data_IF_076404711741
#
_entry.id   IF_076404711741
#
_cell.length_a   1.000
_cell.length_b   1.000
_cell.length_c   1.000
_cell.angle_alpha   90.00
_cell.angle_beta   90.00
_cell.angle_gamma   90.00
#
_symmetry.space_group_name_H-M   'P 1'
#
loop_
_entity.id
_entity.type
_entity.pdbx_description
1 polymer ?
#
# COMPACT_ATOMS: atom_id res chain seq x y z
N UNK A 1 -3.90 18.81 16.03
CA UNK A 1 -3.19 17.21 15.54
C UNK A 1 -2.18 17.77 15.04
N UNK A 2 -0.61 17.08 15.10
CA UNK A 2 0.43 17.29 14.79
C UNK A 2 1.31 16.21 14.80
N UNK A 3 0.85 15.50 13.40
CA UNK A 3 1.61 14.28 13.02
C UNK A 3 2.73 14.61 11.99
N UNK A 4 3.89 14.04 11.95
CA UNK A 4 4.65 14.59 10.99
C UNK A 4 4.50 14.15 9.42
N UNK A 5 4.42 15.11 8.64
CA UNK A 5 4.17 14.58 7.51
C UNK A 5 5.68 14.10 6.85
N UNK A 6 5.26 12.68 6.10
CA UNK A 6 6.16 12.03 4.87
C UNK A 6 6.38 12.56 3.63
N UNK A 7 5.17 12.37 3.21
CA UNK A 7 4.65 12.92 1.73
C UNK A 7 3.70 13.95 1.93
N UNK A 8 3.73 14.94 1.32
CA UNK A 8 2.67 15.49 0.89
C UNK A 8 1.64 15.00 -0.10
N UNK A 9 0.84 15.33 -0.39
CA UNK A 9 -0.66 15.10 -1.12
C UNK A 9 -0.18 14.85 -2.47
N UNK A 10 -0.20 13.83 -3.17
CA UNK A 10 0.41 13.99 -4.80
C UNK A 10 -0.36 12.85 -5.45
N UNK A 11 -0.41 12.76 -7.04
CA UNK A 11 -0.90 11.81 -7.68
C UNK A 11 0.05 10.73 -8.51
N UNK A 12 -0.22 10.03 -8.75
CA UNK A 12 -0.20 8.98 -9.97
C UNK A 12 -0.78 8.54 -10.93
N UNK A 13 -0.42 8.50 -11.93
CA UNK A 13 -1.19 8.33 -13.39
C UNK A 13 -0.32 7.31 -14.31
N UNK A 14 -1.40 6.25 -15.07
CA UNK A 14 -1.00 5.64 -16.39
C UNK A 14 -2.14 5.68 -16.88
N UNK A 15 -2.38 4.69 -17.75
CA UNK A 15 -3.53 4.71 -18.83
C UNK A 15 -4.96 3.95 -17.96
N UNK A 16 -4.16 3.30 -16.90
CA UNK A 16 -5.79 2.75 -15.98
C UNK A 16 -6.39 3.89 -14.98
N UNK A 17 -5.77 5.15 -15.00
CA UNK A 17 -6.17 6.28 -13.96
C UNK A 17 -5.47 6.60 -13.38
N UNK A 18 -5.84 7.33 -12.22
CA UNK A 18 -5.28 8.06 -11.11
C UNK A 18 -5.10 8.03 -10.00
N UNK A 19 -4.16 7.72 -9.03
CA UNK A 19 -3.98 7.35 -8.09
C UNK A 19 -3.50 8.46 -7.01
N UNK A 20 -4.29 8.35 -5.86
CA UNK A 20 -3.76 9.90 -5.01
C UNK A 20 -3.38 9.06 -3.81
N UNK A 21 -2.14 9.98 -3.44
CA UNK A 21 -1.43 9.46 -1.85
C UNK A 21 -1.15 10.90 -1.05
N UNK A 22 -1.34 10.08 0.24
CA UNK A 22 -0.15 10.97 1.31
C UNK A 22 0.46 10.04 2.36
N UNK A 23 1.40 10.60 3.07
CA UNK A 23 1.74 9.92 3.69
C UNK A 23 2.39 10.96 5.56
N UNK A 24 1.95 10.03 6.40
CA UNK A 24 2.59 10.26 7.83
C UNK A 24 3.16 9.69 8.35
N UNK A 25 4.39 10.30 9.42
CA UNK A 25 5.02 9.16 9.83
C UNK A 25 4.43 8.65 11.58
N UNK A 26 4.69 7.33 11.91
CA UNK A 26 3.91 6.89 13.15
C UNK A 26 5.25 6.36 13.89
N UNK A 27 5.46 5.01 14.41
CA UNK A 27 6.66 4.62 15.59
C UNK A 27 7.92 4.19 14.85
N UNK A 28 8.68 4.81 15.04
CA UNK A 28 10.75 4.50 14.51
C UNK A 28 10.49 4.78 13.08
N UNK A 29 10.91 4.01 11.87
CA UNK A 29 11.20 4.43 10.48
C UNK A 29 9.57 4.10 9.71
N UNK A 30 8.44 3.66 10.45
CA UNK A 30 6.94 3.21 9.91
C UNK A 30 6.44 4.65 10.00
N UNK A 31 5.64 4.65 8.46
CA UNK A 31 4.67 4.85 8.03
C UNK A 31 3.84 4.70 8.02
N UNK A 32 2.51 5.65 7.90
CA UNK A 32 1.15 5.33 7.12
C UNK A 32 1.00 6.01 6.05
N UNK A 33 0.61 5.45 4.53
CA UNK A 33 0.61 5.88 3.67
C UNK A 33 -1.06 5.52 3.24
N UNK A 34 -1.56 6.88 2.90
CA UNK A 34 -3.31 6.98 2.88
C UNK A 34 -3.43 6.72 1.50
N UNK A 35 -4.35 6.05 0.50
CA UNK A 35 -4.37 5.74 -0.57
C UNK A 35 -6.11 5.41 -1.06
N UNK A 36 -6.04 6.80 -1.77
CA UNK A 36 -7.46 6.91 -2.79
C UNK A 36 -7.12 6.77 -3.98
N UNK A 37 -7.76 5.30 -4.62
CA UNK A 37 -7.93 4.47 -5.61
C UNK A 37 -9.26 4.81 -6.10
N UNK A 38 -10.11 5.46 -5.86
CA UNK A 38 -11.59 5.69 -6.63
C UNK A 38 -11.45 5.32 -8.17
N UNK A 39 -10.75 6.27 -8.72
CA UNK A 39 -10.25 6.62 -9.88
C UNK A 39 -9.11 6.14 -10.59
N UNK A 40 -8.89 4.79 -9.93
CA UNK A 40 -7.71 3.88 -10.13
C UNK A 40 -7.98 2.09 -10.63
N UNK A 41 -8.36 2.10 -11.84
CA UNK A 41 -8.45 0.52 -12.58
C UNK A 41 -7.48 -0.41 -12.60
N UNK A 42 -6.04 -0.07 -12.67
CA UNK A 42 -4.89 -0.97 -12.54
C UNK A 42 -4.83 -1.95 -11.76
N UNK A 43 -3.83 -3.02 -11.85
CA UNK A 43 -4.01 -3.92 -11.29
C UNK A 43 -3.40 -3.64 -10.05
N UNK A 44 -2.34 -2.50 -9.56
CA UNK A 44 -1.93 -2.31 -8.62
C UNK A 44 -1.58 -0.93 -8.28
N UNK A 45 -0.65 -0.45 -8.83
CA UNK A 45 -0.39 0.90 -9.00
C UNK A 45 0.70 1.81 -10.10
N UNK A 46 0.35 2.58 -10.71
CA UNK A 46 1.00 3.04 -11.80
C UNK A 46 3.02 2.72 -11.95
N UNK A 47 2.72 2.06 -13.25
CA UNK A 47 4.45 1.52 -13.30
C UNK A 47 4.54 0.22 -12.91
N UNK A 48 3.33 -0.71 -12.17
CA UNK A 48 3.23 -2.31 -11.92
C UNK A 48 2.80 -2.80 -13.04
N UNK A 49 3.26 -3.71 -13.39
CA UNK A 49 2.64 -5.14 -14.34
C UNK A 49 2.48 -6.33 -13.62
N UNK A 50 2.06 -7.42 -14.30
CA UNK A 50 1.51 -8.36 -14.03
C UNK A 50 2.79 -9.36 -14.44
N UNK A 51 4.30 -8.40 -15.44
CA UNK A 51 5.28 -9.36 -15.70
C UNK A 51 6.15 -9.82 -14.23
N UNK A 52 6.18 -11.15 -14.74
CA UNK A 52 7.72 -11.60 -13.18
C UNK A 52 6.72 -11.91 -12.04
N UNK A 53 5.28 -11.84 -12.43
CA UNK A 53 4.77 -12.04 -10.70
C UNK A 53 4.57 -13.99 -10.89
N UNK A 54 5.54 -14.40 -9.44
CA UNK A 54 5.78 -15.63 -9.55
C UNK A 54 4.50 -16.75 -9.71
N UNK A 55 4.39 -17.79 -10.42
CA UNK A 55 3.21 -18.62 -10.48
C UNK A 55 2.52 -19.02 -9.02
N UNK A 56 1.20 -19.21 -9.10
CA UNK A 56 0.80 -19.77 -7.91
C UNK A 56 1.68 -20.63 -6.68
N UNK A 57 1.63 -20.62 -6.10
CA UNK A 57 2.57 -21.83 -5.10
C UNK A 57 1.99 -23.30 -5.21
N UNK A 58 2.37 -24.74 -5.33
CA UNK A 58 2.00 -25.63 -5.23
C UNK A 58 1.68 -26.53 -3.93
N UNK A 59 0.95 -26.49 -3.72
CA UNK A 59 0.10 -27.39 -2.41
C UNK A 59 -1.17 -27.17 -1.97
N UNK A 60 -1.41 -27.86 -0.40
CA UNK A 60 -2.96 -27.22 -0.04
C UNK A 60 -2.82 -26.11 0.15
N UNK A 61 -4.43 -25.70 0.19
CA UNK A 61 -4.59 -24.25 0.54
C UNK A 61 -4.42 -23.83 2.04
N UNK A 62 -3.60 -22.66 2.03
CA UNK A 62 -2.90 -22.17 3.15
C UNK A 62 -4.14 -21.25 4.15
N UNK A 63 -5.68 -20.80 3.69
CA UNK A 63 -6.73 -20.81 4.16
C UNK A 63 -6.44 -18.82 4.78
N UNK A 64 -5.29 -17.98 4.01
CA UNK A 64 -5.11 -16.64 4.03
C UNK A 64 -6.05 -15.82 3.26
N UNK A 65 -6.96 -14.97 3.88
CA UNK A 65 -8.38 -14.04 3.08
C UNK A 65 -7.69 -12.86 3.67
N UNK A 66 -7.21 -12.18 4.45
CA UNK A 66 -7.17 -10.80 4.89
C UNK A 66 -6.39 -10.28 5.84
N UNK A 67 -5.93 -9.19 5.92
CA UNK A 67 -5.60 -8.68 7.41
C UNK A 67 -5.66 -8.28 8.19
N UNK A 68 -5.91 -9.23 9.63
CA UNK A 68 -6.95 -8.82 10.93
C UNK A 68 -6.44 -7.63 11.48
N UNK A 69 -4.90 -7.99 11.92
CA UNK A 69 -4.13 -6.76 12.58
C UNK A 69 -3.02 -6.58 12.44
N UNK A 70 -2.51 -5.49 12.40
CA UNK A 70 -1.25 -5.18 12.82
C UNK A 70 -0.37 -4.76 14.04
N UNK A 71 0.65 -5.44 14.81
CA UNK A 71 1.16 -5.19 15.76
C UNK A 71 2.77 -4.41 15.29
N UNK A 72 2.73 -2.90 16.24
CA UNK A 72 3.85 -1.93 16.48
C UNK A 72 4.43 -1.95 18.01
N UNK A 73 5.75 -2.88 17.84
CA UNK A 73 6.42 -2.60 19.43
C UNK A 73 7.16 -1.62 19.30
N UNK A 74 7.00 -0.89 20.38
CA UNK A 74 7.70 0.26 20.81
C UNK A 74 9.30 0.15 21.79
N UNK A 75 9.89 1.33 21.71
CA UNK A 75 10.46 1.61 22.35
C UNK A 75 9.90 2.42 24.16
N UNK A 76 10.20 2.23 25.07
CA UNK A 76 10.00 1.74 26.93
C UNK A 76 10.23 3.39 26.72
#
# INVERSE_FOLDING_TARGET
RGARPVDEPYERRDDEGVLRLSSVATYGETKHTFVDRRDYRGYYCPGFSRADVPPRPVGPEVGLVDIDHVVGNVEE
#
